data_IF_758538957371
#
_entry.id   IF_758538957371
#
_cell.length_a   1.000
_cell.length_b   1.000
_cell.length_c   1.000
_cell.angle_alpha   90.00
_cell.angle_beta   90.00
_cell.angle_gamma   90.00
#
_symmetry.space_group_name_H-M   'P 1'
#
loop_
_entity.id
_entity.type
_entity.pdbx_description
1 polymer ?
#
# COMPACT_ATOMS: atom_id res chain seq x y z
N UNK A 1 9.05 3.54 -24.41
CA UNK A 1 9.21 2.11 -23.66
C UNK A 1 9.21 2.16 -22.23
N UNK A 2 10.28 3.10 -21.69
CA UNK A 2 10.05 3.19 -20.15
C UNK A 2 8.44 3.13 -19.74
N UNK A 3 7.73 4.68 -19.81
CA UNK A 3 6.31 4.56 -19.39
C UNK A 3 5.78 3.03 -19.56
N UNK A 4 5.32 2.48 -20.54
CA UNK A 4 4.69 0.98 -20.09
C UNK A 4 5.55 0.28 -19.48
N UNK A 5 6.50 0.29 -19.07
CA UNK A 5 7.22 -0.78 -18.68
C UNK A 5 7.00 -0.24 -16.88
N UNK A 6 7.04 0.99 -16.52
CA UNK A 6 6.47 1.43 -14.92
C UNK A 6 5.26 1.01 -14.83
N UNK A 7 4.40 1.55 -15.58
CA UNK A 7 2.76 0.90 -15.83
C UNK A 7 2.39 -0.59 -15.62
N UNK A 8 3.56 -1.28 -16.03
CA UNK A 8 3.18 -3.03 -16.13
C UNK A 8 3.61 -3.41 -14.56
N UNK A 9 4.79 -2.68 -14.10
CA UNK A 9 5.75 -3.12 -13.01
C UNK A 9 4.99 -2.62 -11.65
N UNK A 10 4.20 -1.59 -11.87
CA UNK A 10 3.17 -0.81 -10.98
C UNK A 10 1.84 -1.20 -10.31
N UNK A 11 1.55 -1.48 -11.72
CA UNK A 11 0.01 -2.14 -12.01
C UNK A 11 -0.24 -4.26 -11.70
N UNK A 12 0.87 -4.24 -11.89
CA UNK A 12 1.10 -5.93 -11.52
C UNK A 12 1.39 -6.64 -10.20
N UNK A 13 2.16 -5.62 -9.58
CA UNK A 13 2.97 -6.27 -8.28
C UNK A 13 2.02 -6.02 -7.15
N UNK A 14 1.67 -4.58 -7.23
CA UNK A 14 1.05 -4.42 -6.00
C UNK A 14 -0.49 -4.63 -6.10
N UNK A 15 -0.98 -4.83 -7.05
CA UNK A 15 -2.56 -5.52 -7.14
C UNK A 15 -2.45 -7.27 -7.04
N UNK A 16 -1.48 -7.77 -7.32
CA UNK A 16 -1.43 -8.88 -7.37
C UNK A 16 -0.92 -9.54 -5.90
N UNK A 17 -0.14 -8.33 -5.15
CA UNK A 17 0.31 -8.59 -3.94
C UNK A 17 -0.84 -8.29 -2.78
N UNK A 18 -1.63 -7.01 -2.91
CA UNK A 18 -3.15 -7.22 -2.43
C UNK A 18 -3.88 -7.78 -2.44
N UNK A 19 -4.58 -8.48 -3.35
CA UNK A 19 -5.52 -9.70 -3.64
C UNK A 19 -4.43 -10.80 -2.63
N UNK A 20 -3.71 -11.31 -3.20
CA UNK A 20 -3.36 -12.78 -1.92
C UNK A 20 -3.27 -12.26 -0.31
N UNK A 21 -2.92 -11.08 -0.23
CA UNK A 21 -3.08 -10.44 1.10
C UNK A 21 -4.76 -10.67 1.68
N UNK A 22 -5.28 -10.06 0.75
CA UNK A 22 -6.83 -9.23 0.78
C UNK A 22 -7.65 -11.32 1.26
N UNK A 23 -7.45 -11.89 0.33
CA UNK A 23 -7.45 -13.64 0.56
C UNK A 23 -7.18 -14.06 1.95
N UNK A 24 -5.43 -14.03 2.22
CA UNK A 24 -5.17 -14.21 3.22
C UNK A 24 -6.04 -13.88 4.68
N UNK A 25 -6.23 -12.13 4.85
CA UNK A 25 -6.79 -11.38 5.81
C UNK A 25 -8.55 -12.13 5.87
N UNK A 26 -9.19 -12.20 4.49
CA UNK A 26 -10.57 -12.74 5.01
C UNK A 26 -10.52 -14.08 5.58
N UNK A 27 -9.79 -14.86 5.11
CA UNK A 27 -9.34 -15.93 5.60
C UNK A 27 -9.06 -16.26 7.24
N UNK A 28 -8.34 -15.56 7.76
CA UNK A 28 -7.50 -15.46 9.42
C UNK A 28 -9.22 -14.63 9.96
N UNK A 29 -10.24 -13.69 9.30
CA UNK A 29 -10.53 -13.31 10.24
C UNK A 29 -12.28 -13.52 9.19
N UNK A 30 -12.84 -14.64 9.77
CA UNK A 30 -14.29 -15.13 9.08
C UNK A 30 -15.49 -14.10 9.72
N UNK A 31 -15.09 -13.08 10.91
CA UNK A 31 -16.43 -12.05 11.25
C UNK A 31 -16.80 -11.17 10.25
N UNK A 32 -15.37 -10.70 9.71
CA UNK A 32 -14.50 -9.51 8.94
C UNK A 32 -15.51 -10.26 7.02
N UNK A 33 -14.95 -11.37 6.85
CA UNK A 33 -15.68 -12.12 5.82
C UNK A 33 -16.96 -12.01 5.75
N UNK A 34 -17.63 -12.41 7.14
CA UNK A 34 -19.41 -12.47 7.21
C UNK A 34 -19.89 -11.11 6.81
N UNK A 35 -19.04 -9.96 7.92
CA UNK A 35 -19.88 -8.17 8.02
C UNK A 35 -19.34 -8.18 6.07
N UNK A 36 -18.58 -8.38 5.24
CA UNK A 36 -18.76 -7.97 3.80
C UNK A 36 -19.43 -8.42 3.04
N UNK A 37 -19.97 -10.31 3.67
CA UNK A 37 -21.34 -11.10 2.75
C UNK A 37 -22.42 -9.88 3.43
N UNK A 38 -22.85 -10.13 4.33
CA UNK A 38 -23.60 -9.40 4.65
C UNK A 38 -24.61 -8.20 4.24
N UNK A 39 -23.45 -7.53 3.71
CA UNK A 39 -24.14 -6.07 2.76
C UNK A 39 -22.70 -5.64 2.11
N UNK A 40 -22.50 -6.39 0.73
CA UNK A 40 -21.43 -5.66 0.06
C UNK A 40 -21.27 -4.31 -0.38
N UNK A 41 -22.04 -4.21 -0.92
CA UNK A 41 -22.17 -2.42 -1.68
C UNK A 41 -21.77 -1.72 -0.58
N UNK A 42 -21.93 -1.97 0.65
CA UNK A 42 -21.76 -0.94 1.54
C UNK A 42 -20.53 -1.07 2.65
N UNK A 43 -19.73 -2.25 2.41
CA UNK A 43 -18.79 -2.49 3.05
C UNK A 43 -17.62 -2.88 2.47
N UNK A 44 -17.37 -2.85 0.83
CA UNK A 44 -16.64 -3.30 -0.01
C UNK A 44 -15.46 -2.51 -0.02
N UNK A 45 -15.74 -1.11 0.14
CA UNK A 45 -14.75 0.38 0.03
C UNK A 45 -13.80 0.27 1.37
N UNK A 46 -13.98 0.31 2.07
CA UNK A 46 -13.42 -0.06 3.54
C UNK A 46 -12.87 -1.26 3.63
N UNK A 47 -12.85 -2.43 3.39
CA UNK A 47 -12.61 -4.02 3.23
C UNK A 47 -11.66 -3.44 2.07
N UNK A 48 -11.71 -2.92 0.83
CA UNK A 48 -10.18 -2.39 -0.12
C UNK A 48 -9.49 -1.71 0.63
N UNK A 49 -9.71 -0.53 1.26
CA UNK A 49 -9.08 0.08 2.19
C UNK A 49 -7.81 -0.38 2.94
N UNK A 50 -8.69 -1.08 3.85
CA UNK A 50 -8.08 -1.96 4.90
C UNK A 50 -7.17 -2.97 4.23
N UNK A 51 -7.31 -3.71 3.30
CA UNK A 51 -6.22 -4.84 2.31
C UNK A 51 -5.09 -3.91 1.98
N UNK A 52 -5.43 -2.89 1.76
CA UNK A 52 -4.57 -1.74 1.43
C UNK A 52 -3.43 -1.83 2.77
N UNK A 53 -4.06 -1.04 3.83
CA UNK A 53 -3.36 -0.79 4.80
C UNK A 53 -2.63 -1.95 5.28
N UNK A 54 -3.65 -2.95 5.41
CA UNK A 54 -2.53 -3.94 5.72
C UNK A 54 -1.20 -4.50 5.10
N UNK A 55 -1.80 -4.99 3.87
CA UNK A 55 -0.97 -5.45 2.82
C UNK A 55 0.41 -4.53 2.75
N UNK A 56 0.59 -3.57 2.64
CA UNK A 56 1.11 -2.29 2.39
C UNK A 56 2.26 -2.63 1.26
N UNK A 57 1.59 -3.24 -0.45
CA UNK A 57 2.30 -4.10 -1.11
C UNK A 57 3.83 -3.03 -1.41
N UNK A 58 3.53 -2.02 -1.04
CA UNK A 58 5.12 -0.86 -1.93
C UNK A 58 5.49 -0.70 -0.11
N UNK A 59 6.86 -1.01 0.33
CA UNK A 59 6.78 -0.69 2.18
C UNK A 59 7.62 0.57 2.25
N UNK A 60 8.49 0.74 1.11
CA UNK A 60 9.71 1.96 0.78
C UNK A 60 9.13 2.08 -0.45
N UNK A 61 9.78 3.97 -0.25
CA UNK A 61 10.21 4.97 -1.37
C UNK A 61 11.18 5.78 -1.17
N UNK A 62 12.24 6.06 -2.03
CA UNK A 62 13.81 7.00 -1.40
C UNK A 62 13.18 8.37 -2.00
N UNK A 63 13.65 9.09 -1.34
CA UNK A 63 13.67 10.76 -1.92
C UNK A 63 15.21 11.35 -1.81
N UNK A 64 15.24 12.32 -2.23
CA UNK A 64 16.77 13.14 -1.99
C UNK A 64 16.76 14.83 -1.93
N UNK A 65 17.06 14.50 -0.56
CA UNK A 65 17.19 16.00 0.52
C UNK A 65 17.35 17.41 -0.51
N UNK A 66 16.80 18.39 -0.78
CA UNK A 66 16.88 19.26 -2.26
C UNK A 66 17.50 20.34 -1.35
N UNK A 67 17.22 20.31 -0.19
CA UNK A 67 17.71 21.72 0.68
C UNK A 67 17.51 21.35 2.52
N UNK A 68 18.40 22.29 3.03
CA UNK A 68 18.56 21.91 4.28
C UNK A 68 17.28 21.70 5.04
N UNK A 69 16.77 20.78 6.01
CA UNK A 69 15.55 20.51 6.88
C UNK A 69 15.35 19.29 7.97
N UNK A 70 14.79 20.07 8.92
CA UNK A 70 14.97 19.20 9.91
C UNK A 70 13.22 18.80 10.21
N UNK A 71 13.20 16.92 10.49
CA UNK A 71 12.02 16.48 10.46
C UNK A 71 12.73 15.47 11.58
N UNK A 72 12.22 15.35 12.59
CA UNK A 72 11.75 13.60 13.72
C UNK A 72 12.94 14.43 14.48
N UNK A 73 13.14 15.24 14.71
CA UNK A 73 14.32 15.89 15.86
C UNK A 73 16.02 15.85 15.10
N UNK A 74 15.95 15.31 14.11
CA UNK A 74 17.00 15.26 12.80
C UNK A 74 17.17 16.09 11.67
N UNK A 75 18.28 17.26 11.61
CA UNK A 75 19.01 18.13 10.80
C UNK A 75 19.04 16.88 9.29
N UNK A 76 18.43 17.20 8.03
CA UNK A 76 18.66 16.53 6.33
C UNK A 76 19.78 17.94 6.14
N UNK A 77 20.52 17.52 5.20
CA UNK A 77 21.71 18.21 4.10
C UNK A 77 21.00 17.83 2.78
N UNK A 78 21.25 19.13 2.00
CA UNK A 78 21.15 18.83 0.41
C UNK A 78 22.11 17.57 0.36
N UNK A 79 21.21 16.53 -0.78
CA UNK A 79 21.69 15.31 -1.12
C UNK A 79 21.35 14.17 -0.73
N UNK A 80 21.30 14.02 0.76
CA UNK A 80 21.26 13.06 1.63
C UNK A 80 19.70 12.55 1.27
N UNK A 81 20.03 10.81 1.26
CA UNK A 81 18.58 10.02 0.66
C UNK A 81 18.02 9.30 2.07
N UNK A 82 16.94 9.72 1.97
CA UNK A 82 15.55 9.24 2.95
C UNK A 82 14.71 8.35 2.43
#
# INVERSE_FOLDING_TARGET
GAFFSLLLVAGVETTRNAIAHGLFLLDRNPEQRELLRSDFDRYIGGAVDEIVRHSTPIIQFRRTVTEECALGGRTFLPGEKV
#
